data_IF_310531587082
#
_entry.id   IF_310531587082
#
_cell.length_a   1.000
_cell.length_b   1.000
_cell.length_c   1.000
_cell.angle_alpha   90.00
_cell.angle_beta   90.00
_cell.angle_gamma   90.00
#
_symmetry.space_group_name_H-M   'P 1'
#
loop_
_entity.id
_entity.type
_entity.pdbx_description
1 polymer ?
#
# COMPACT_ATOMS: atom_id res chain seq x y z
N UNK A 1 -2.29 -16.75 -0.83
CA UNK A 1 -3.16 -16.09 -1.79
C UNK A 1 -3.03 -14.82 -1.32
N UNK A 2 -2.30 -13.63 -1.61
CA UNK A 2 -2.53 -12.58 -1.23
C UNK A 2 -3.90 -11.94 -1.18
N UNK A 3 -4.42 -12.36 -0.23
CA UNK A 3 -5.98 -11.67 -0.49
C UNK A 3 -6.36 -10.32 0.17
N UNK A 4 -5.01 -9.62 0.20
CA UNK A 4 -5.44 -8.19 0.15
C UNK A 4 -5.83 -7.32 -0.92
N UNK A 5 -7.29 -6.48 -0.93
CA UNK A 5 -7.19 -5.70 -2.21
C UNK A 5 -7.00 -4.25 -2.42
N UNK A 6 -6.10 -4.00 -1.44
CA UNK A 6 -5.01 -2.74 -1.02
C UNK A 6 -5.97 -2.02 -0.33
N UNK A 7 -7.07 -2.01 0.29
CA UNK A 7 -8.26 -0.92 0.62
C UNK A 7 -7.53 -1.10 2.39
N UNK A 8 -7.45 -1.78 2.45
CA UNK A 8 -7.37 -2.50 4.02
C UNK A 8 -5.70 -1.30 4.53
N UNK A 9 -5.52 -1.52 5.43
CA UNK A 9 -4.14 -0.77 6.20
C UNK A 9 -2.85 -1.69 5.70
N UNK A 10 -3.03 -2.84 5.52
CA UNK A 10 -2.11 -3.62 4.72
C UNK A 10 -1.76 -3.23 3.47
N UNK A 11 -0.83 -2.10 3.65
CA UNK A 11 -0.59 -1.91 1.74
C UNK A 11 0.75 -1.53 1.66
N UNK A 12 1.37 -1.76 3.03
CA UNK A 12 2.98 -1.75 3.55
C UNK A 12 3.19 -3.04 4.00
N UNK A 13 4.40 -3.71 3.65
CA UNK A 13 4.76 -5.15 3.96
C UNK A 13 6.44 -5.08 4.44
N UNK A 14 6.88 -5.24 5.08
CA UNK A 14 8.13 -5.80 5.59
C UNK A 14 8.43 -7.01 5.51
N UNK A 15 9.70 -6.93 4.44
CA UNK A 15 10.55 -8.28 5.13
C UNK A 15 12.02 -7.98 4.72
N UNK A 16 12.95 -8.89 5.89
CA UNK A 16 14.18 -8.85 5.43
C UNK A 16 14.87 -9.38 4.38
N UNK A 17 15.63 -8.62 4.08
CA UNK A 17 17.24 -8.69 2.83
C UNK A 17 18.49 -9.08 3.61
N UNK A 18 18.93 -10.36 3.50
CA UNK A 18 19.98 -10.59 4.15
C UNK A 18 21.17 -10.43 3.35
N UNK A 19 21.11 -9.67 2.23
CA UNK A 19 22.12 -9.18 1.50
C UNK A 19 22.30 -10.23 -0.12
N UNK A 20 21.68 -11.32 -0.10
CA UNK A 20 21.62 -12.12 -1.22
C UNK A 20 20.42 -12.28 -1.56
N UNK A 21 19.19 -12.40 -0.87
CA UNK A 21 17.86 -13.09 -1.13
C UNK A 21 16.63 -12.17 0.09
N UNK A 22 15.42 -11.97 -0.32
CA UNK A 22 14.72 -11.68 0.55
C UNK A 22 13.86 -12.89 1.19
N UNK A 23 14.27 -12.84 2.78
CA UNK A 23 14.27 -14.23 4.19
C UNK A 23 12.70 -14.15 3.90
N UNK A 24 11.85 -14.74 3.25
CA UNK A 24 10.24 -15.02 3.69
C UNK A 24 9.38 -15.41 4.28
N UNK A 25 10.62 -15.81 4.95
CA UNK A 25 10.13 -16.11 6.89
C UNK A 25 9.89 -14.75 7.21
N UNK A 26 9.88 -13.80 7.01
CA UNK A 26 9.80 -12.53 7.76
C UNK A 26 8.98 -11.73 7.23
N UNK A 27 8.42 -11.56 6.73
CA UNK A 27 7.16 -11.28 5.86
C UNK A 27 5.96 -10.81 6.75
N UNK A 28 5.66 -9.42 6.94
CA UNK A 28 5.07 -9.34 7.87
C UNK A 28 4.53 -7.91 7.34
N UNK A 29 3.37 -7.63 7.31
CA UNK A 29 2.26 -6.64 7.33
C UNK A 29 2.48 -5.74 8.47
N UNK A 30 2.81 -4.06 7.78
CA UNK A 30 3.28 -3.05 8.17
C UNK A 30 2.02 -2.26 9.01
N UNK A 31 1.89 -2.18 10.34
CA UNK A 31 0.99 -1.40 11.16
C UNK A 31 1.31 0.22 10.58
N UNK A 32 0.06 0.71 10.28
CA UNK A 32 0.02 2.62 10.09
C UNK A 32 0.37 2.83 10.73
N UNK A 33 0.78 2.86 12.27
CA UNK A 33 1.18 3.69 13.64
C UNK A 33 3.11 2.79 13.38
N UNK A 34 3.55 2.15 12.84
CA UNK A 34 4.78 1.90 12.43
C UNK A 34 5.23 2.72 11.53
N UNK A 35 4.36 2.89 10.58
CA UNK A 35 4.71 3.82 9.37
C UNK A 35 5.29 5.35 9.65
N UNK A 36 6.40 5.96 8.78
CA UNK A 36 6.74 7.38 8.82
C UNK A 36 5.35 8.13 7.92
N UNK A 37 5.10 8.93 9.35
CA UNK A 37 3.99 10.08 8.09
C UNK A 37 4.56 10.44 6.79
N UNK A 38 5.91 11.04 6.87
CA UNK A 38 6.54 11.30 5.03
C UNK A 38 6.04 10.01 4.32
N UNK A 39 6.40 9.01 4.63
CA UNK A 39 5.92 7.72 3.45
C UNK A 39 4.34 7.85 3.21
N UNK A 40 3.37 7.80 3.85
CA UNK A 40 1.98 7.79 3.57
C UNK A 40 1.81 9.27 3.21
N UNK A 41 2.37 10.44 3.45
CA UNK A 41 1.79 11.14 2.50
C UNK A 41 2.76 11.39 1.02
N UNK A 42 3.38 10.67 0.75
CA UNK A 42 4.64 10.52 -0.41
C UNK A 42 3.64 9.53 -1.30
N UNK A 43 3.21 8.49 -0.48
CA UNK A 43 2.06 7.72 -1.26
C UNK A 43 0.78 8.21 -2.08
N UNK A 44 0.20 9.04 -0.89
CA UNK A 44 -1.02 9.80 -0.74
C UNK A 44 -0.98 11.00 -2.45
N UNK A 45 0.35 11.37 -2.15
CA UNK A 45 0.25 12.78 -3.04
C UNK A 45 1.04 11.98 -4.86
N UNK A 46 1.39 10.67 -4.59
CA UNK A 46 1.65 10.10 -6.00
C UNK A 46 0.46 9.43 -6.49
N UNK A 47 -0.32 9.05 -5.79
CA UNK A 47 -1.90 8.98 -6.30
C UNK A 47 -2.97 9.82 -6.52
N UNK A 48 -2.64 10.65 -5.93
CA UNK A 48 -3.37 12.13 -5.93
C UNK A 48 -2.99 12.40 -7.63
N UNK A 49 -1.61 12.88 -7.94
CA UNK A 49 -1.23 13.11 -9.16
C UNK A 49 -1.37 11.94 -10.16
N UNK A 50 -1.71 10.72 -10.24
CA UNK A 50 -1.11 9.91 -11.71
C UNK A 50 -3.23 8.92 -11.14
N UNK A 51 -4.33 9.99 -10.93
CA UNK A 51 -5.40 9.02 -10.63
C UNK A 51 -5.54 7.58 -11.49
N UNK A 52 -4.99 7.70 -12.90
CA UNK A 52 -5.34 6.68 -13.81
C UNK A 52 -5.05 5.04 -13.41
N UNK A 53 -4.12 5.53 -12.49
CA UNK A 53 -2.94 4.13 -11.56
C UNK A 53 -3.83 3.15 -10.99
N UNK A 54 -4.78 3.91 -9.93
CA UNK A 54 -5.91 3.50 -9.13
C UNK A 54 -7.21 2.72 -9.96
N UNK A 55 -7.54 3.33 -11.32
CA UNK A 55 -8.36 2.83 -12.83
C UNK A 55 -7.80 1.67 -13.01
N UNK A 56 -6.62 1.32 -13.00
CA UNK A 56 -6.06 0.45 -13.88
C UNK A 56 -5.99 -0.94 -12.39
N UNK A 57 -5.99 -0.80 -11.13
CA UNK A 57 -6.09 -1.63 -10.03
C UNK A 57 -7.20 -2.63 -10.31
N UNK A 58 -7.00 -3.56 -9.15
CA UNK A 58 -8.06 -4.61 -8.97
C UNK A 58 -8.68 -3.74 -8.21
N UNK A 59 -9.39 -2.80 -7.66
CA UNK A 59 -9.86 -1.94 -6.56
C UNK A 59 -11.41 -1.70 -7.79
N UNK A 60 -12.86 -1.55 -6.93
CA UNK A 60 -13.95 -1.18 -7.34
C UNK A 60 -14.00 0.25 -7.85
N UNK A 61 -15.37 1.18 -8.65
CA UNK A 61 -14.83 1.94 -8.96
C UNK A 61 -15.09 2.94 -7.17
N UNK A 62 -16.17 2.31 -6.47
CA UNK A 62 -16.43 2.56 -5.56
C UNK A 62 -15.04 2.83 -4.59
N UNK A 63 -14.70 1.82 -4.39
CA UNK A 63 -13.15 1.81 -3.48
C UNK A 63 -12.00 3.05 -4.01
N UNK A 64 -11.84 2.98 -5.34
CA UNK A 64 -11.14 4.06 -6.53
C UNK A 64 -11.70 5.24 -5.36
N UNK A 65 -13.09 5.62 -5.25
CA UNK A 65 -13.33 6.94 -4.60
C UNK A 65 -13.32 7.37 -3.85
N UNK A 66 -13.84 5.66 -2.40
CA UNK A 66 -13.49 5.86 -1.35
C UNK A 66 -12.24 6.11 -0.74
N UNK A 67 -10.91 5.83 -1.70
CA UNK A 67 -9.20 5.94 -1.22
C UNK A 67 -9.21 7.66 -1.72
N UNK A 68 -9.68 7.96 -2.85
CA UNK A 68 -9.51 8.88 -3.28
C UNK A 68 -10.24 10.47 -2.37
N UNK A 69 -11.38 10.03 -1.91
CA UNK A 69 -11.75 11.40 -0.73
C UNK A 69 -11.70 11.10 0.45
N UNK A 70 -10.44 10.13 0.98
CA UNK A 70 -10.14 10.02 2.16
C UNK A 70 -8.92 11.15 2.42
N UNK A 71 -8.00 11.62 1.16
CA UNK A 71 -6.25 11.66 0.72
C UNK A 71 -6.82 12.96 0.33
#
# INVERSE_FOLDING_TARGET
MLCTNGLEDNRFVALYFDGMDFVRKTFRLVDKADLSPDLLHTQDKFFAEHPAILQMSVLTQNEVQAFTARH
#
